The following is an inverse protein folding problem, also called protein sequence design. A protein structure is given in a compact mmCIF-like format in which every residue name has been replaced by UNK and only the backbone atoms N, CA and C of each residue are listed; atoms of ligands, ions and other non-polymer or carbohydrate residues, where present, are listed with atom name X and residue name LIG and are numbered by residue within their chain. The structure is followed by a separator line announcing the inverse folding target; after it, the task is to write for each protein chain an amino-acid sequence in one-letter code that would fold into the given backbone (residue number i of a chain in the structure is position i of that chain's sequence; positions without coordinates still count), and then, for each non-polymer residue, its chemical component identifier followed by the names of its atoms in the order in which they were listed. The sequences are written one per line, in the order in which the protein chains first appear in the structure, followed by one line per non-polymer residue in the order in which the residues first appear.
data_IF_486618166491
#
_entry.id   IF_486618166491
#
_cell.length_a   1.000
_cell.length_b   1.000
_cell.length_c   1.000
_cell.angle_alpha   90.00
_cell.angle_beta   90.00
_cell.angle_gamma   90.00
#
_symmetry.space_group_name_H-M   'P 1'
#
loop_
_entity.id
_entity.type
_entity.pdbx_description
1 polymer ?
#
# COMPACT_ATOMS: atom_id res chain seq x y z
N UNK A 1 22.32 11.73 -29.80
CA UNK A 1 20.67 10.97 -28.85
C UNK A 1 20.28 10.50 -28.14
N UNK A 2 19.53 11.02 -27.35
CA UNK A 2 19.19 10.33 -25.99
C UNK A 2 18.67 9.46 -26.22
N UNK A 3 18.63 8.69 -25.49
CA UNK A 3 18.60 7.50 -24.81
C UNK A 3 16.82 7.32 -25.26
N UNK A 4 16.09 7.11 -25.90
CA UNK A 4 14.66 6.76 -25.76
C UNK A 4 14.10 6.80 -24.16
N UNK A 5 13.57 7.55 -23.71
CA UNK A 5 13.01 7.98 -22.71
C UNK A 5 12.16 6.31 -22.18
N UNK A 6 12.79 5.88 -21.08
CA UNK A 6 12.01 4.49 -20.85
C UNK A 6 10.82 5.18 -20.09
N UNK A 7 9.87 4.66 -20.40
CA UNK A 7 8.52 4.39 -19.80
C UNK A 7 8.50 4.65 -18.18
N UNK A 8 7.34 5.51 -17.63
CA UNK A 8 7.80 5.02 -16.38
C UNK A 8 7.36 4.13 -15.29
N UNK A 9 7.81 3.48 -14.73
CA UNK A 9 7.05 2.46 -13.76
C UNK A 9 5.49 2.21 -13.92
N UNK A 10 5.35 1.04 -13.76
CA UNK A 10 3.39 0.73 -13.73
C UNK A 10 3.35 0.24 -12.16
N UNK A 11 2.29 0.79 -11.65
CA UNK A 11 1.76 0.07 -10.64
C UNK A 11 0.21 0.13 -11.03
N UNK A 12 0.10 -1.11 -9.78
CA UNK A 12 -1.84 -1.03 -9.86
C UNK A 12 -2.17 -1.17 -8.37
N UNK A 13 -3.15 -0.74 -7.69
CA UNK A 13 -3.33 -1.08 -6.18
C UNK A 13 -4.68 -3.08 -6.53
N UNK A 14 -4.11 -3.45 -5.64
CA UNK A 14 -4.56 -5.03 -5.78
C UNK A 14 -6.28 -4.98 -5.94
N UNK A 15 -6.72 -3.86 -5.29
CA UNK A 15 -8.43 -3.91 -4.87
C UNK A 15 -8.73 -3.50 -6.67
N UNK A 16 -8.27 -2.79 -7.45
CA UNK A 16 -8.57 -2.39 -8.39
C UNK A 16 -8.55 -3.17 -9.65
N UNK A 17 -8.20 -4.62 -9.50
CA UNK A 17 -8.62 -5.32 -10.50
C UNK A 17 -9.91 -6.26 -9.61
N UNK A 18 -10.07 -6.62 -8.56
CA UNK A 18 -11.08 -6.96 -8.25
C UNK A 18 -11.43 -7.28 -6.73
N UNK A 19 -12.32 -7.36 -6.35
CA UNK A 19 -12.87 -7.23 -5.11
C UNK A 19 -12.56 -8.63 -4.49
N UNK A 20 -11.79 -8.63 -3.00
CA UNK A 20 -11.75 -9.88 -2.36
C UNK A 20 -13.45 -10.79 -1.92
N UNK A 21 -14.48 -9.56 -1.69
CA UNK A 21 -15.57 -9.81 -0.97
C UNK A 21 -16.22 -10.45 -2.60
N UNK A 22 -15.91 -10.21 -3.65
CA UNK A 22 -16.61 -10.85 -5.15
C UNK A 22 -15.84 -12.05 -4.89
N UNK A 23 -14.88 -12.42 -4.28
CA UNK A 23 -14.29 -14.17 -4.11
C UNK A 23 -13.15 -13.44 -5.42
N UNK A 24 -12.34 -12.62 -5.41
CA UNK A 24 -11.16 -12.25 -6.38
C UNK A 24 -9.70 -12.59 -5.47
N UNK A 25 -9.73 -14.12 -5.43
CA UNK A 25 -8.54 -13.95 -4.86
C UNK A 25 -6.97 -13.29 -4.91
N UNK A 26 -6.32 -13.01 -3.72
CA UNK A 26 -5.05 -11.90 -4.11
C UNK A 26 -3.90 -12.56 -4.65
N UNK A 27 -3.76 -14.41 -4.82
CA UNK A 27 -2.99 -15.03 -5.57
C UNK A 27 -3.11 -14.71 -6.93
N UNK A 28 -4.65 -14.49 -7.44
CA UNK A 28 -4.92 -14.62 -8.98
C UNK A 28 -4.79 -12.78 -9.30
N UNK A 29 -5.30 -11.90 -8.53
CA UNK A 29 -5.29 -10.32 -8.72
C UNK A 29 -3.66 -10.30 -9.51
N UNK A 30 -2.40 -11.05 -8.36
CA UNK A 30 -1.26 -10.63 -8.22
C UNK A 30 -0.62 -11.37 -9.99
N UNK A 31 -1.10 -12.48 -9.86
CA UNK A 31 -0.98 -13.00 -11.37
C UNK A 31 -1.31 -12.40 -12.55
N UNK A 32 -2.82 -11.83 -12.22
CA UNK A 32 -3.68 -10.95 -13.51
C UNK A 32 -2.29 -9.45 -14.03
N UNK A 33 -2.29 -9.35 -12.72
CA UNK A 33 -1.50 -8.18 -12.33
C UNK A 33 0.35 -7.88 -13.59
N UNK A 34 0.53 -9.42 -13.05
CA UNK A 34 2.15 -9.41 -14.18
C UNK A 34 1.98 -10.06 -14.90
N UNK A 35 0.91 -10.64 -15.59
CA UNK A 35 0.29 -11.04 -17.04
C UNK A 35 0.16 -9.47 -17.74
N UNK A 36 -0.31 -8.58 -17.19
CA UNK A 36 -1.06 -7.33 -17.95
C UNK A 36 0.65 -6.12 -17.82
N UNK A 37 1.56 -6.65 -17.35
CA UNK A 37 2.99 -6.15 -17.66
C UNK A 37 2.88 -4.93 -16.37
N UNK A 38 2.54 -4.99 -15.17
CA UNK A 38 2.80 -3.85 -14.69
C UNK A 38 4.18 -4.36 -14.28
N UNK A 39 5.14 -3.60 -13.39
CA UNK A 39 6.27 -3.15 -12.45
C UNK A 39 6.40 -3.65 -11.05
N UNK A 40 5.02 -3.26 -10.69
CA UNK A 40 4.61 -3.34 -9.15
C UNK A 40 3.56 -3.49 -8.77
N UNK A 41 2.86 -3.63 -7.53
CA UNK A 41 1.44 -3.58 -7.13
C UNK A 41 1.70 -2.77 -5.64
N UNK A 42 0.47 -1.81 -5.23
CA UNK A 42 0.01 -1.28 -3.84
C UNK A 42 -0.43 -2.61 -3.49
N UNK A 43 -0.52 -2.66 -2.44
CA UNK A 43 -1.20 -3.54 -1.66
C UNK A 43 -2.05 -3.54 -0.43
N UNK A 44 -3.23 -3.62 -0.77
CA UNK A 44 -4.67 -3.39 0.24
C UNK A 44 -4.10 -4.36 1.59
N UNK A 45 -4.14 -3.45 2.35
CA UNK A 45 -4.36 -4.71 3.61
C UNK A 45 -5.68 -5.50 3.86
N UNK A 46 -7.11 -5.05 3.49
CA UNK A 46 -8.02 -5.62 3.26
C UNK A 46 -7.85 -6.91 2.57
N UNK A 47 -7.06 -7.26 1.24
CA UNK A 47 -6.57 -8.37 0.77
C UNK A 47 -5.64 -8.99 1.35
N UNK A 48 -4.52 -8.60 2.39
CA UNK A 48 -3.87 -9.25 2.76
C UNK A 48 -4.53 -10.09 3.62
N UNK A 49 -5.50 -9.31 4.49
CA UNK A 49 -6.38 -9.89 5.97
C UNK A 49 -7.13 -10.97 4.95
N UNK A 50 -7.72 -10.75 4.32
CA UNK A 50 -8.73 -11.51 3.16
C UNK A 50 -8.02 -12.87 3.36
N UNK A 51 -6.81 -12.54 2.34
CA UNK A 51 -5.85 -14.06 2.33
C UNK A 51 -5.16 -14.84 3.30
N UNK A 52 -4.92 -14.12 4.50
CA UNK A 52 -4.78 -14.78 5.81
C UNK A 52 -5.33 -15.38 6.27
N UNK A 53 -6.97 -15.44 6.01
CA UNK A 53 -8.11 -15.95 6.61
C UNK A 53 -8.67 -17.06 5.66
N UNK A 54 -7.95 -17.06 4.12
CA UNK A 54 -8.49 -17.78 3.08
C UNK A 54 -8.29 -19.10 3.39
N UNK A 55 -8.87 -20.72 3.07
CA UNK A 55 -9.09 -21.65 2.81
C UNK A 55 -7.92 -22.14 1.82
N UNK A 56 -7.50 -21.11 1.01
CA UNK A 56 -6.72 -21.12 0.04
C UNK A 56 -5.19 -21.02 1.02
N UNK A 57 -4.73 -20.10 1.59
CA UNK A 57 -3.82 -19.86 2.68
C UNK A 57 -3.74 -20.85 3.16
N UNK A 58 -4.34 -21.43 4.27
CA UNK A 58 -4.61 -22.86 4.88
C UNK A 58 -4.04 -24.08 4.29
N UNK A 59 -4.49 -24.10 3.18
CA UNK A 59 -4.26 -25.07 2.23
C UNK A 59 -2.37 -25.13 1.90
N UNK A 60 -2.16 -23.87 1.96
CA UNK A 60 -0.60 -23.59 1.68
C UNK A 60 0.37 -24.07 3.04
N UNK A 61 -0.50 -23.11 4.13
CA UNK A 61 0.49 -23.88 5.83
C UNK A 61 0.59 -24.96 5.91
N UNK A 62 -0.31 -25.70 5.66
CA UNK A 62 -0.44 -27.51 5.84
C UNK A 62 0.23 -28.03 4.71
N UNK A 63 0.38 -27.23 3.44
CA UNK A 63 1.63 -28.07 2.55
C UNK A 63 0.65 -28.80 1.50
N UNK A 64 -0.64 -28.43 1.12
CA UNK A 64 -1.90 -29.09 0.46
C UNK A 64 -1.74 -28.31 -0.73
N UNK A 65 -1.20 -27.07 -1.01
CA UNK A 65 -1.64 -26.33 -2.02
C UNK A 65 -0.41 -26.39 -3.37
N UNK A 66 -0.24 -27.01 -3.82
CA UNK A 66 0.25 -27.08 -5.05
C UNK A 66 1.64 -27.52 -5.45
N UNK A 67 2.51 -28.07 -5.79
CA UNK A 67 4.01 -28.40 -7.00
C UNK A 67 5.08 -28.50 -5.90
N UNK A 68 5.57 -29.79 -5.87
CA UNK A 68 6.67 -30.29 -5.19
C UNK A 68 7.57 -29.46 -5.70
N UNK A 69 8.81 -28.43 -4.89
CA UNK A 69 9.88 -27.51 -4.92
C UNK A 69 11.19 -28.53 -5.56
N UNK A 70 11.60 -27.91 -6.20
CA UNK A 70 12.66 -29.16 -6.89
C UNK A 70 13.71 -29.40 -5.93
N UNK A 71 13.43 -31.22 -5.45
CA UNK A 71 14.53 -31.18 -4.20
C UNK A 71 15.70 -30.78 -4.78
N UNK A 72 16.35 -30.68 -3.26
CA UNK A 72 18.22 -30.27 -3.55
C UNK A 72 18.67 -31.51 -3.31
N UNK A 73 18.98 -32.20 -4.32
CA UNK A 73 19.48 -33.06 -5.29
C UNK A 73 20.82 -32.14 -5.72
N UNK A 74 21.92 -32.51 -5.63
CA UNK A 74 23.23 -32.07 -6.29
C UNK A 74 23.17 -32.58 -7.59
N UNK A 75 22.91 -31.91 -8.83
CA UNK A 75 23.49 -31.97 -10.10
C UNK A 75 24.37 -32.94 -10.26
N UNK A 76 24.28 -34.23 -10.96
CA UNK A 76 24.85 -35.39 -11.52
C UNK A 76 26.21 -34.85 -12.46
N UNK A 77 27.35 -35.02 -12.45
CA UNK A 77 28.54 -33.99 -13.34
C UNK A 77 28.28 -35.14 -14.58
N UNK A 78 27.61 -34.39 -15.77
CA UNK A 78 28.25 -34.75 -17.10
C UNK A 78 29.16 -35.27 -17.75
N UNK A 79 29.62 -36.04 -18.31
CA UNK A 79 31.16 -37.03 -18.70
C UNK A 79 31.67 -35.95 -20.14
N UNK A 80 32.76 -35.48 -19.79
CA UNK A 80 33.98 -35.35 -21.09
C UNK A 80 34.68 -34.19 -21.38
N UNK A 81 35.89 -33.70 -20.93
CA UNK A 81 36.90 -33.55 -21.55
C UNK A 81 37.18 -32.15 -22.38
N UNK A 82 38.42 -31.47 -22.63
CA UNK A 82 39.54 -31.70 -22.07
C UNK A 82 40.19 -30.49 -20.96
N UNK A 83 40.92 -31.10 -20.31
CA UNK A 83 42.19 -29.97 -19.16
C UNK A 83 42.79 -29.28 -20.05
N UNK A 84 42.79 -27.87 -19.32
CA UNK A 84 43.68 -27.24 -19.60
C UNK A 84 44.83 -26.91 -18.40
N UNK A 85 45.95 -26.99 -18.25
CA UNK A 85 46.84 -27.19 -16.81
C UNK A 85 47.23 -25.90 -16.32
N UNK A 86 47.02 -25.12 -15.17
CA UNK A 86 47.75 -24.55 -14.42
C UNK A 86 48.48 -25.04 -12.74
N UNK A 87 50.05 -25.12 -12.85
CA UNK A 87 49.66 -25.50 -11.42
C UNK A 87 49.51 -24.32 -10.24
N UNK A 88 50.46 -24.78 -8.96
CA UNK A 88 49.42 -24.77 -7.83
C UNK A 88 50.85 -23.58 -7.06
N UNK A 89 50.40 -22.77 -5.98
CA UNK A 89 50.80 -22.27 -4.79
C UNK A 89 49.75 -21.99 -3.77
N UNK A 90 49.05 -22.12 -3.05
CA UNK A 90 49.48 -22.56 -1.17
C UNK A 90 48.65 -22.38 -0.38
N UNK A 91 47.86 -23.49 0.08
CA UNK A 91 46.62 -23.37 0.65
C UNK A 91 47.10 -24.29 2.11
N UNK A 92 47.63 -24.01 2.90
CA UNK A 92 47.60 -24.86 4.29
C UNK A 92 47.02 -24.35 5.46
N UNK A 93 46.05 -25.11 5.74
CA UNK A 93 45.78 -24.92 7.25
C UNK A 93 44.04 -25.85 7.28
N UNK A 94 43.77 -27.09 7.21
CA UNK A 94 42.14 -27.50 7.61
C UNK A 94 43.06 -28.67 8.32
N UNK A 95 42.78 -28.89 10.03
CA UNK A 95 41.56 -29.96 10.28
C UNK A 95 41.87 -29.81 11.57
N UNK A 96 40.57 -30.67 12.00
CA UNK A 96 39.96 -30.88 13.46
C UNK A 96 38.27 -30.28 14.29
N UNK A 97 37.50 -30.45 14.19
CA UNK A 97 37.38 -31.69 14.45
C UNK A 97 35.76 -32.24 14.04
N UNK A 98 34.82 -33.49 13.85
CA UNK A 98 34.08 -33.99 13.88
C UNK A 98 34.05 -35.57 14.20
N UNK A 99 32.86 -35.50 15.29
CA UNK A 99 32.54 -36.61 15.82
C UNK A 99 31.17 -36.73 16.72
N UNK A 100 29.89 -36.54 16.09
CA UNK A 100 28.95 -37.57 16.01
C UNK A 100 27.91 -37.86 17.53
N UNK A 101 26.52 -38.08 17.12
CA UNK A 101 25.79 -38.75 17.82
C UNK A 101 24.79 -38.35 17.06
N UNK A 102 23.74 -39.36 16.46
CA UNK A 102 22.22 -40.02 16.67
C UNK A 102 21.36 -38.62 16.96
N UNK A 103 20.53 -38.80 16.14
CA UNK A 103 18.57 -38.58 16.48
C UNK A 103 18.22 -39.06 17.78
N UNK A 104 17.14 -38.05 17.53
CA UNK A 104 16.03 -38.02 18.72
C UNK A 104 14.99 -36.84 18.07
N UNK A 105 13.96 -37.35 17.95
CA UNK A 105 12.87 -36.86 17.49
C UNK A 105 12.18 -35.95 18.59
N UNK A 106 11.86 -34.61 18.73
CA UNK A 106 11.56 -33.98 19.47
C UNK A 106 10.67 -32.54 19.39
N UNK A 107 9.57 -32.75 19.77
CA UNK A 107 8.71 -31.54 19.53
C UNK A 107 9.22 -30.06 20.36
N UNK A 108 9.45 -28.96 19.52
CA UNK A 108 9.66 -27.60 19.89
C UNK A 108 8.74 -27.23 19.76
N UNK A 109 8.41 -26.88 21.44
CA UNK A 109 7.69 -25.81 22.12
C UNK A 109 7.92 -24.48 21.73
N UNK A 110 7.30 -23.42 21.16
CA UNK A 110 7.68 -21.86 20.62
C UNK A 110 8.14 -21.45 22.41
N UNK A 111 9.20 -20.95 22.84
CA UNK A 111 9.89 -20.53 23.73
C UNK A 111 10.24 -18.97 23.36
N UNK A 112 8.96 -18.18 23.51
CA UNK A 112 9.40 -16.72 23.28
C UNK A 112 10.00 -16.37 24.74
N UNK A 113 11.46 -16.07 24.79
CA UNK A 113 12.54 -15.06 25.48
C UNK A 113 12.81 -14.21 24.43
N UNK A 114 12.68 -12.97 24.11
CA UNK A 114 13.48 -11.72 23.66
C UNK A 114 13.70 -11.14 24.36
N UNK A 115 14.89 -11.09 24.80
CA UNK A 115 16.31 -10.59 25.62
C UNK A 115 16.57 -9.22 24.88
N UNK A 116 15.46 -8.40 23.90
CA UNK A 116 15.65 -7.48 23.20
C UNK A 116 14.47 -6.28 23.67
N UNK A 117 14.59 -5.57 24.64
CA UNK A 117 14.01 -4.08 24.65
C UNK A 117 13.34 -3.98 23.87
N UNK A 118 12.77 -4.25 22.54
CA UNK A 118 11.74 -3.89 21.45
C UNK A 118 10.42 -4.60 20.90
N UNK A 119 10.25 -5.60 22.32
CA UNK A 119 8.95 -6.10 22.00
C UNK A 119 7.87 -5.77 22.79
N UNK A 120 8.24 -5.12 24.04
CA UNK A 120 6.97 -4.69 24.68
C UNK A 120 6.13 -3.28 24.42
N UNK A 121 6.22 -3.24 23.32
CA UNK A 121 5.76 -1.93 22.40
C UNK A 121 4.62 -1.98 22.25
N UNK A 122 4.37 -3.56 21.59
CA UNK A 122 2.95 -3.74 21.28
C UNK A 122 1.97 -4.54 21.55
N UNK A 123 2.04 -4.90 23.01
CA UNK A 123 1.66 -5.77 23.92
C UNK A 123 0.28 -5.07 24.49
N UNK A 124 -0.85 -5.61 24.21
CA UNK A 124 -2.43 -4.81 24.32
C UNK A 124 -2.28 -5.28 25.80
N UNK A 125 -2.37 -4.54 26.66
CA UNK A 125 -2.54 -4.04 27.95
C UNK A 125 -4.22 -3.90 28.39
N UNK A 126 -4.65 -4.30 30.00
CA UNK A 126 -5.87 -3.82 30.10
C UNK A 126 -5.67 -2.14 30.58
N UNK A 127 -6.79 -1.90 31.56
CA UNK A 127 -6.96 -0.18 31.87
C UNK A 127 -6.23 -0.54 33.60
N UNK A 128 -5.63 -2.08 34.56
CA UNK A 128 -4.53 -2.04 35.53
C UNK A 128 -3.40 -1.99 35.03
N UNK A 129 -3.34 -1.89 33.84
CA UNK A 129 -1.80 -2.28 33.49
C UNK A 129 -1.22 -3.76 32.90
N UNK A 130 -2.29 -5.00 33.09
CA UNK A 130 -2.41 -6.41 33.05
C UNK A 130 -1.65 -6.65 31.81
N UNK A 131 -1.26 -8.06 31.08
CA UNK A 131 -1.52 -8.28 29.88
C UNK A 131 -3.04 -8.50 29.46
N UNK A 132 -3.21 -8.06 28.32
CA UNK A 132 -4.43 -8.35 27.98
C UNK A 132 -4.45 -9.77 27.36
N UNK A 133 -4.82 -10.85 27.41
CA UNK A 133 -5.08 -12.14 26.98
C UNK A 133 -6.06 -12.88 26.29
N UNK A 134 -5.55 -13.22 25.23
CA UNK A 134 -6.54 -14.04 23.99
C UNK A 134 -7.21 -14.83 24.49
N UNK A 135 -8.45 -15.48 23.45
CA UNK A 135 -8.63 -16.75 23.50
C UNK A 135 -7.45 -18.14 23.05
N UNK A 136 -6.76 -17.58 22.79
CA UNK A 136 -5.88 -18.46 22.11
C UNK A 136 -4.84 -18.96 23.39
N UNK A 137 -5.07 -18.05 24.63
CA UNK A 137 -4.22 -18.40 25.68
C UNK A 137 -2.91 -17.09 25.51
N UNK A 138 -2.55 -16.75 24.50
CA UNK A 138 -1.24 -15.82 24.56
C UNK A 138 -1.20 -14.31 24.56
N UNK A 139 -0.94 -13.61 25.43
CA UNK A 139 -0.83 -12.06 25.12
C UNK A 139 -1.33 -11.43 23.66
N UNK A 140 -2.37 -10.62 23.81
CA UNK A 140 -3.12 -10.03 22.89
C UNK A 140 -2.28 -9.22 22.17
N UNK A 141 -1.61 -8.59 21.09
CA UNK A 141 -1.20 -7.62 20.46
C UNK A 141 -2.44 -6.40 19.40
N UNK A 142 -1.39 -5.85 18.36
CA UNK A 142 -2.18 -5.17 17.71
C UNK A 142 -2.03 -5.26 15.71
N UNK A 143 -2.87 -5.09 15.22
CA UNK A 143 -3.22 -5.14 13.35
C UNK A 143 -3.38 -3.95 12.99
N UNK A 144 -3.85 -3.64 12.10
CA UNK A 144 -4.28 -2.40 11.35
C UNK A 144 -5.74 -2.19 11.90
N UNK A 145 -6.42 -3.06 12.38
CA UNK A 145 -8.08 -2.87 13.15
C UNK A 145 -7.50 -2.36 14.30
N UNK A 146 -6.47 -2.59 14.66
CA UNK A 146 -6.85 -2.20 16.78
C UNK A 146 -6.01 -4.07 17.39
N UNK A 147 -6.74 -4.27 18.28
CA UNK A 147 -6.43 -5.45 19.40
C UNK A 147 -6.30 -6.72 18.66
N UNK A 148 -5.78 -7.71 18.01
CA UNK A 148 -6.27 -8.84 17.98
C UNK A 148 -5.40 -10.07 18.60
N UNK A 149 -5.86 -11.21 17.93
CA UNK A 149 -4.95 -12.31 19.22
C UNK A 149 -3.31 -12.18 18.34
N UNK A 150 -2.48 -12.96 19.20
CA UNK A 150 -1.30 -13.31 18.62
C UNK A 150 -1.21 -14.14 17.77
N UNK A 151 -2.14 -15.39 17.76
CA UNK A 151 -2.23 -16.16 16.18
C UNK A 151 -2.67 -15.49 15.60
N UNK A 152 -3.78 -14.18 15.15
CA UNK A 152 -3.44 -13.64 13.97
C UNK A 152 -2.77 -13.05 13.60
N UNK A 153 -2.14 -12.18 14.71
CA UNK A 153 -0.28 -11.17 13.93
C UNK A 153 0.10 -12.32 12.71
N UNK A 154 0.43 -14.04 13.41
CA UNK A 154 1.36 -14.62 13.43
C UNK A 154 0.58 -14.90 11.75
N UNK A 155 -0.63 -15.12 12.03
CA UNK A 155 -1.00 -15.47 10.41
C UNK A 155 -0.90 -14.66 9.34
N UNK A 156 -0.60 -12.88 9.61
CA UNK A 156 -0.92 -12.05 8.22
C UNK A 156 0.68 -11.68 8.28
N UNK A 157 1.52 -12.04 9.31
CA UNK A 157 2.85 -12.06 8.95
C UNK A 157 3.57 -13.22 8.47
N UNK A 158 2.78 -14.56 7.94
CA UNK A 158 2.75 -15.86 7.46
C UNK A 158 2.16 -15.32 6.04
N UNK A 159 1.30 -14.52 6.04
CA UNK A 159 0.92 -14.66 4.49
C UNK A 159 1.24 -13.23 3.78
N UNK A 160 2.33 -12.44 4.14
CA UNK A 160 2.92 -11.21 4.31
C UNK A 160 4.10 -12.19 3.41
N UNK A 161 4.81 -12.80 3.99
CA UNK A 161 5.87 -13.12 3.62
C UNK A 161 5.99 -14.12 2.48
N UNK A 162 4.54 -15.07 2.05
CA UNK A 162 4.17 -15.59 0.88
C UNK A 162 3.94 -15.11 0.19
N UNK A 163 3.39 -13.61 0.45
CA UNK A 163 3.11 -12.19 -1.36
C UNK A 163 4.02 -12.13 -1.48
N UNK A 164 5.06 -11.94 -0.56
CA UNK A 164 6.16 -11.65 -1.08
C UNK A 164 7.32 -12.62 -1.90
N UNK A 165 7.13 -13.34 -1.65
CA UNK A 165 7.77 -14.71 -2.26
C UNK A 165 6.71 -15.19 -3.34
N UNK A 166 5.75 -14.85 -3.64
CA UNK A 166 4.58 -14.85 -4.78
C UNK A 166 5.18 -13.84 -5.87
N UNK A 167 5.31 -12.09 -5.68
CA UNK A 167 5.34 -11.06 -6.50
C UNK A 167 7.27 -11.36 -6.32
N UNK A 168 7.43 -11.56 -6.26
CA UNK A 168 9.26 -11.78 -6.62
C UNK A 168 9.45 -12.86 -7.76
N UNK A 169 8.74 -13.99 -7.96
CA UNK A 169 8.26 -14.78 -8.20
C UNK A 169 7.81 -14.70 -10.07
N UNK A 170 6.94 -13.87 -9.39
CA UNK A 170 6.00 -12.90 -10.75
C UNK A 170 7.16 -11.64 -11.04
N UNK A 171 8.42 -11.04 -10.36
CA UNK A 171 8.96 -9.41 -10.87
C UNK A 171 8.22 -8.71 -10.47
N UNK A 172 6.99 -8.77 -9.43
CA UNK A 172 6.48 -7.32 -9.36
C UNK A 172 7.29 -6.64 -7.78
N UNK A 173 7.37 -5.57 -7.70
CA UNK A 173 7.57 -4.47 -6.55
C UNK A 173 6.51 -4.60 -5.93
N UNK A 174 6.48 -4.28 -4.74
CA UNK A 174 5.48 -4.08 -3.29
C UNK A 174 5.77 -2.48 -3.40
N UNK A 175 5.03 -1.56 -3.95
CA UNK A 175 5.41 -0.39 -3.58
C UNK A 175 4.77 0.31 -2.62
N UNK A 176 3.60 -0.23 -2.01
CA UNK A 176 3.52 0.29 -0.71
C UNK A 176 2.31 -0.50 -0.18
N UNK A 177 2.15 -0.68 1.45
CA UNK A 177 0.83 -1.35 2.06
C UNK A 177 0.05 -0.08 2.18
N UNK A 178 -0.96 -0.35 1.90
CA UNK A 178 -2.00 0.68 2.46
C UNK A 178 -3.15 0.07 1.65
N UNK A 179 -4.17 1.06 3.23
CA UNK A 179 -4.13 2.24 3.44
C UNK A 179 -4.00 1.94 5.13
N UNK A 180 -3.45 2.87 6.04
CA UNK A 180 -3.81 3.31 7.42
C UNK A 180 -4.69 4.16 6.98
N UNK A 181 -5.87 3.94 8.10
CA UNK A 181 -7.21 5.35 8.49
C UNK A 181 -6.87 5.39 9.65
N UNK A 182 -7.49 6.41 10.12
CA UNK A 182 -8.11 7.71 11.17
C UNK A 182 -6.70 7.30 12.03
N UNK A 183 -6.08 7.85 11.71
CA UNK A 183 -4.94 8.24 12.20
C UNK A 183 -4.31 9.36 12.74
N UNK A 184 -4.19 10.54 12.82
CA UNK A 184 -4.34 11.68 12.98
C UNK A 184 -4.89 12.20 13.49
N UNK A 185 -4.55 13.90 14.83
CA UNK A 185 -5.54 14.44 14.74
C UNK A 185 -6.30 14.34 16.38
N UNK A 186 -5.99 12.83 16.76
CA UNK A 186 -7.55 12.94 17.95
C UNK A 186 -6.89 13.26 18.98
N UNK A 187 -8.63 14.01 19.86
CA UNK A 187 -8.26 14.59 20.84
C UNK A 187 -8.01 13.89 21.96
N UNK A 188 -8.54 12.98 21.92
CA UNK A 188 -8.72 11.57 22.94
C UNK A 188 -7.02 11.12 22.85
N UNK A 189 -6.46 11.22 24.30
CA UNK A 189 -5.43 10.45 24.31
C UNK A 189 -5.00 9.02 24.28
N UNK A 190 -6.04 8.35 24.22
CA UNK A 190 -6.26 6.78 24.13
C UNK A 190 -6.45 6.50 22.68
N UNK A 191 -7.55 7.20 21.81
CA UNK A 191 -7.88 6.97 20.65
C UNK A 191 -6.35 7.30 19.82
N UNK A 192 -5.61 8.26 20.42
CA UNK A 192 -4.39 8.63 19.61
C UNK A 192 -3.42 7.31 19.98
N UNK A 193 -2.99 7.00 20.97
CA UNK A 193 -2.01 5.64 21.30
C UNK A 193 -2.90 4.42 20.85
N UNK A 194 -4.14 4.52 20.46
CA UNK A 194 -4.11 2.78 19.48
C UNK A 194 -3.94 3.32 18.17
N UNK A 195 -3.99 4.82 17.67
CA UNK A 195 -3.92 4.78 16.32
C UNK A 195 -2.40 4.59 15.90
N UNK A 196 -1.62 4.69 16.97
CA UNK A 196 -0.30 4.72 17.21
C UNK A 196 0.33 3.26 17.13
N UNK A 197 -0.15 2.66 18.25
CA UNK A 197 -0.05 1.00 17.99
C UNK A 197 -1.01 0.35 17.20
N UNK A 198 -2.07 0.56 16.02
CA UNK A 198 -2.08 0.11 14.80
C UNK A 198 -0.99 0.53 13.56
N UNK A 199 -0.20 1.31 13.80
CA UNK A 199 0.56 1.96 12.70
C UNK A 199 1.92 1.86 13.51
N UNK A 200 2.48 1.02 14.34
CA UNK A 200 3.63 0.62 14.83
C UNK A 200 3.23 -1.27 14.28
N UNK A 201 2.49 -1.37 14.56
CA UNK A 201 1.94 -3.04 13.96
C UNK A 201 2.56 -3.29 12.61
N UNK A 202 2.10 -2.35 11.51
CA UNK A 202 2.63 -2.54 10.50
C UNK A 202 4.07 -2.62 9.78
N UNK A 203 4.75 -1.67 10.76
CA UNK A 203 6.63 -2.43 10.04
C UNK A 203 7.12 -3.52 10.00
N UNK A 204 6.63 -4.28 10.85
CA UNK A 204 7.17 -5.58 10.92
C UNK A 204 5.54 -6.48 9.07
N UNK A 205 4.96 -5.92 9.68
CA UNK A 205 4.16 -6.73 7.96
C UNK A 205 4.98 -6.04 6.72
N UNK A 206 5.24 -4.78 6.93
CA UNK A 206 6.00 -4.14 5.67
C UNK A 206 7.22 -4.87 5.68
N UNK A 207 8.25 -5.77 6.51
CA UNK A 207 9.45 -5.95 6.62
C UNK A 207 9.27 -7.29 5.65
N UNK A 208 7.87 -7.89 6.42
CA UNK A 208 7.53 -9.39 5.81
C UNK A 208 7.49 -9.32 4.54
N UNK A 209 6.76 -8.10 3.76
CA UNK A 209 6.14 -7.96 2.14
C UNK A 209 7.41 -7.30 1.45
N UNK A 210 8.41 -6.87 2.49
CA UNK A 210 9.71 -6.25 1.46
C UNK A 210 9.04 -4.91 0.59
N UNK A 211 8.03 -3.77 1.57
CA UNK A 211 7.97 -3.12 0.99
C UNK A 211 8.51 -1.40 2.20
N UNK A 212 8.63 -0.82 2.08
CA UNK A 212 9.28 0.56 2.73
C UNK A 212 8.00 1.53 2.91
N UNK A 213 7.38 1.99 1.64
CA UNK A 213 6.15 2.89 2.31
C UNK A 213 4.59 2.67 2.73
N UNK A 214 4.67 2.95 3.87
CA UNK A 214 3.30 3.01 4.49
C UNK A 214 2.11 4.36 3.79
N UNK A 215 0.93 3.77 3.41
CA UNK A 215 0.20 4.93 3.10
C UNK A 215 -0.42 5.33 3.93
N UNK A 216 -0.87 7.08 4.37
CA UNK A 216 -1.68 7.02 5.39
C UNK A 216 -2.91 8.21 4.78
N UNK A 217 -3.75 7.51 4.96
CA UNK A 217 -4.96 8.24 4.52
C UNK A 217 -5.45 9.43 5.59
N UNK A 218 -5.89 11.17 5.01
CA UNK A 218 -6.28 11.58 5.89
C UNK A 218 -7.41 11.15 6.57
N UNK A 219 -7.75 11.54 8.15
CA UNK A 219 -8.65 11.00 8.69
C UNK A 219 -9.86 11.77 8.52
N UNK A 220 -10.91 10.71 8.87
CA UNK A 220 -12.64 11.07 8.31
C UNK A 220 -13.41 11.26 9.41
N UNK A 221 -13.02 11.19 10.86
CA UNK A 221 -13.50 11.35 12.08
C UNK A 221 -13.93 12.79 12.33
N UNK A 222 -14.80 13.41 12.41
CA UNK A 222 -14.90 14.83 13.04
C UNK A 222 -14.75 15.16 14.19
N UNK A 223 -14.61 16.42 13.87
CA UNK A 223 -15.02 17.05 15.58
C UNK A 223 -16.02 17.08 16.28
N UNK A 224 -15.28 16.81 17.96
CA UNK A 224 -14.63 17.38 18.42
C UNK A 224 -13.76 15.99 18.67
N UNK A 225 -13.77 15.00 18.31
CA UNK A 225 -13.49 13.44 18.28
C UNK A 225 -11.67 13.70 17.64
N UNK A 226 -11.89 14.42 16.82
CA UNK A 226 -10.75 14.69 16.28
C UNK A 226 -10.43 17.08 16.00
N UNK A 227 -9.36 16.76 16.04
CA UNK A 227 -8.84 18.29 15.82
C UNK A 227 -8.25 18.94 13.87
N UNK A 228 -8.41 19.67 13.53
CA UNK A 228 -7.93 20.61 12.23
C UNK A 228 -7.16 21.04 12.73
N UNK A 229 -6.28 21.20 13.67
CA UNK A 229 -4.89 22.16 13.60
C UNK A 229 -3.96 21.54 13.22
N UNK A 230 -3.49 21.97 12.19
CA UNK A 230 -2.24 21.27 11.36
C UNK A 230 -1.21 21.35 12.12
N UNK A 231 -0.86 22.62 13.30
CA UNK A 231 0.56 21.73 13.83
C UNK A 231 0.16 20.32 14.88
N UNK A 232 -0.96 20.56 15.55
CA UNK A 232 -1.15 18.60 15.95
C UNK A 232 -0.81 17.67 15.17
N UNK A 233 -1.41 17.70 13.90
CA UNK A 233 -1.41 16.80 12.57
C UNK A 233 -0.25 16.23 12.65
N UNK A 234 0.65 17.58 12.22
CA UNK A 234 2.28 17.47 11.75
C UNK A 234 2.76 16.89 12.90
N UNK A 235 2.60 17.17 13.99
CA UNK A 235 3.43 16.17 15.68
C UNK A 235 2.99 15.16 15.32
N UNK A 236 1.67 14.46 15.42
CA UNK A 236 1.52 13.01 15.20
C UNK A 236 2.14 12.42 14.03
N UNK A 237 1.88 13.04 12.93
CA UNK A 237 2.86 12.44 11.41
C UNK A 237 4.38 12.35 11.48
N UNK A 238 5.05 13.40 12.93
CA UNK A 238 6.20 13.45 12.66
C UNK A 238 6.73 12.48 13.84
N UNK A 239 5.80 11.85 14.73
CA UNK A 239 6.15 11.03 15.79
C UNK A 239 5.79 9.64 15.43
N UNK A 240 5.43 9.35 14.12
CA UNK A 240 4.78 8.07 13.42
C UNK A 240 6.50 8.03 12.55
N UNK A 241 6.91 8.88 11.82
CA UNK A 241 8.31 8.89 10.83
C UNK A 241 9.16 8.55 12.22
N UNK A 242 9.09 8.90 13.11
CA UNK A 242 10.11 9.23 14.20
C UNK A 242 10.14 7.73 14.50
N UNK A 243 9.39 6.95 14.80
CA UNK A 243 8.86 5.48 15.41
C UNK A 243 9.62 4.43 14.07
N UNK A 244 9.04 4.93 12.74
CA UNK A 244 9.45 4.47 11.04
C UNK A 244 10.80 4.51 11.25
N UNK A 245 11.80 5.45 11.81
CA UNK A 245 13.23 5.38 11.68
C UNK A 245 13.66 4.72 12.58
N UNK A 246 13.27 4.71 13.82
CA UNK A 246 13.54 3.81 15.06
C UNK A 246 13.40 2.39 14.83
N UNK A 247 12.46 1.96 14.02
CA UNK A 247 12.59 1.14 13.39
C UNK A 247 13.99 0.38 12.64
N UNK A 248 14.03 1.23 12.01
CA UNK A 248 15.05 1.18 10.95
C UNK A 248 14.79 0.49 9.48
N UNK A 249 15.97 -0.22 8.95
CA UNK A 249 15.51 -0.46 7.21
C UNK A 249 14.62 -1.72 7.49
N UNK A 250 14.36 -1.94 5.96
CA UNK A 250 13.28 -3.16 5.32
C UNK A 250 14.14 -3.40 4.21
N UNK A 251 14.17 -4.86 3.94
CA UNK A 251 15.04 -4.82 2.75
C UNK A 251 13.70 -5.42 1.52
N UNK A 252 13.83 -4.43 0.51
CA UNK A 252 12.48 -4.48 -0.72
C UNK A 252 12.67 -5.52 -1.50
N UNK A 253 11.48 -5.86 -2.59
CA UNK A 253 11.40 -7.07 -3.11
C UNK A 253 12.94 -7.30 -4.41
N UNK A 254 12.78 -5.55 -4.73
CA UNK A 254 13.75 -5.28 -5.89
C UNK A 254 15.61 -4.10 -5.55
N UNK A 255 15.35 -4.36 -3.82
CA UNK A 255 16.31 -2.65 -3.43
C UNK A 255 16.62 -3.57 -2.19
N UNK A 256 17.58 -2.58 -1.80
CA UNK A 256 18.45 -2.74 -0.69
C UNK A 256 18.11 -2.82 -0.01
N UNK A 257 18.42 -2.48 1.59
CA UNK A 257 17.91 -1.83 2.74
C UNK A 257 17.23 -0.66 2.49
N UNK A 258 16.26 -0.14 2.80
CA UNK A 258 15.59 0.92 2.82
C UNK A 258 15.00 1.20 4.47
N UNK A 259 14.76 2.52 4.61
CA UNK A 259 14.47 3.22 5.58
C UNK A 259 12.61 3.47 5.29
N UNK A 260 12.13 2.73 6.49
CA UNK A 260 10.35 2.80 6.56
C UNK A 260 9.94 5.09 6.03
N UNK A 261 9.01 5.05 4.98
CA UNK A 261 8.57 6.09 4.60
C UNK A 261 7.45 5.87 4.69
N UNK A 262 6.65 7.35 5.23
CA UNK A 262 5.24 7.67 5.55
C UNK A 262 4.96 8.19 4.56
N UNK A 263 3.82 7.95 3.99
CA UNK A 263 3.02 9.24 2.74
C UNK A 263 1.64 9.48 3.13
N UNK A 264 1.71 10.57 3.36
CA UNK A 264 0.76 11.23 3.81
C UNK A 264 -0.89 11.70 2.50
N UNK A 265 -1.88 11.55 2.12
CA UNK A 265 -2.66 11.56 1.37
C UNK A 265 -4.16 11.89 1.71
N UNK A 266 -4.38 13.39 1.09
CA UNK A 266 -5.28 13.88 1.71
C UNK A 266 -6.77 13.31 0.54
N UNK A 267 -7.84 12.73 1.78
CA UNK A 267 -9.08 12.29 1.02
C UNK A 267 -9.49 13.25 0.55
N UNK A 268 -10.68 13.60 -0.24
CA UNK A 268 -11.13 14.32 -0.91
C UNK A 268 -12.87 14.28 -0.01
N UNK A 269 -12.86 13.75 1.30
CA UNK A 269 -13.74 13.63 2.38
C UNK A 269 -13.35 13.41 3.53
N UNK A 270 -11.75 13.63 3.73
CA UNK A 270 -11.02 13.78 5.02
C UNK A 270 -11.78 15.05 5.78
N UNK A 271 -11.65 14.82 6.98
CA UNK A 271 -12.70 15.82 8.34
C UNK A 271 -11.94 17.33 8.47
N UNK A 272 -10.84 17.32 8.21
CA UNK A 272 -10.17 18.55 8.10
C UNK A 272 -8.74 18.58 7.13
N UNK A 273 -8.70 17.89 6.43
CA UNK A 273 -7.45 17.87 5.30
C UNK A 273 -7.69 16.90 3.99
N UNK A 274 -8.39 17.97 3.18
CA UNK A 274 -9.10 17.36 2.01
C UNK A 274 -8.58 17.90 1.05
N UNK A 275 -7.43 19.02 0.92
CA UNK A 275 -6.87 19.40 0.04
C UNK A 275 -5.28 18.57 0.07
N UNK A 276 -5.11 18.61 -1.47
CA UNK A 276 -3.48 18.19 -1.27
C UNK A 276 -2.81 19.29 -0.57
N UNK A 277 -3.07 20.58 -0.53
CA UNK A 277 -2.15 21.56 -0.17
C UNK A 277 -2.36 21.72 1.54
N UNK A 278 -3.08 21.14 2.15
CA UNK A 278 -3.36 21.03 3.33
C UNK A 278 -2.56 19.87 3.44
N UNK A 279 -2.09 18.62 3.24
CA UNK A 279 -1.39 17.62 3.21
C UNK A 279 -0.52 18.10 3.14
N UNK A 280 0.26 18.65 2.35
CA UNK A 280 1.35 19.54 1.98
C UNK A 280 1.99 20.37 3.38
N UNK A 281 0.86 21.39 3.70
CA UNK A 281 0.88 22.32 4.72
C UNK A 281 1.09 20.82 6.34
N UNK A 282 0.69 20.05 6.02
CA UNK A 282 0.84 18.84 7.49
C UNK A 282 2.54 18.26 7.20
N UNK A 283 2.53 17.78 5.92
CA UNK A 283 4.24 17.26 5.80
C UNK A 283 5.47 18.71 6.47
N UNK A 284 4.84 19.30 5.98
CA UNK A 284 6.15 20.46 5.94
C UNK A 284 6.22 20.96 7.84
N UNK A 285 4.81 20.93 8.28
CA UNK A 285 4.79 21.23 10.08
C UNK A 285 5.83 20.01 10.50
N UNK A 286 5.52 18.72 9.88
CA UNK A 286 6.21 17.51 10.69
C UNK A 286 7.63 17.82 10.25
N UNK A 287 8.30 18.06 9.19
CA UNK A 287 9.85 17.98 8.83
C UNK A 287 10.41 17.07 9.19
N UNK A 288 10.24 16.30 8.29
CA UNK A 288 10.86 14.87 8.18
C UNK A 288 11.17 14.34 7.23
N UNK A 289 12.70 13.78 6.94
CA UNK A 289 13.00 13.21 5.48
C UNK A 289 11.90 12.58 5.35
N UNK A 290 11.65 11.79 5.88
CA UNK A 290 11.11 9.69 5.65
C UNK A 290 9.95 10.08 5.86
N UNK A 291 9.18 11.41 5.41
CA UNK A 291 7.79 11.53 5.45
C UNK A 291 7.70 12.27 4.00
N UNK A 292 6.45 12.23 3.79
CA UNK A 292 6.31 13.05 1.83
C UNK A 292 4.72 12.43 2.03
N UNK A 293 4.07 13.11 0.60
CA UNK A 293 2.89 13.41 -0.17
C UNK A 293 2.66 12.26 -1.08
N UNK A 294 1.47 11.72 -1.01
CA UNK A 294 0.76 10.65 -1.84
C UNK A 294 -0.46 11.88 -2.41
N UNK A 295 0.08 12.02 -3.39
CA UNK A 295 -0.84 12.51 -4.44
C UNK A 295 -1.80 11.58 -5.49
N UNK A 296 -3.12 11.55 -5.12
CA UNK A 296 -4.05 11.05 -5.71
C UNK A 296 -4.88 12.07 -6.83
N UNK A 297 -5.41 11.51 -8.30
CA UNK A 297 -5.86 12.31 -8.96
C UNK A 297 -7.19 12.39 -8.67
N UNK A 298 -8.14 11.15 -8.64
CA UNK A 298 -8.98 11.09 -8.12
C UNK A 298 -9.43 11.97 -6.70
N UNK A 299 -8.90 12.19 -5.69
CA UNK A 299 -9.13 12.72 -4.74
C UNK A 299 -8.96 13.81 -5.10
N UNK A 300 -7.82 14.27 -5.62
CA UNK A 300 -7.30 15.92 -5.85
C UNK A 300 -8.73 16.60 -6.89
N UNK A 301 -8.96 15.97 -8.08
CA UNK A 301 -9.36 16.92 -9.06
C UNK A 301 -11.12 16.10 -8.67
N UNK A 302 -10.87 15.47 -7.62
CA UNK A 302 -12.82 14.91 -7.11
C UNK A 302 -12.68 16.33 -5.94
N UNK A 303 -11.83 16.98 -5.37
CA UNK A 303 -12.39 17.65 -4.45
C UNK A 303 -12.07 19.20 -5.11
N UNK A 304 -11.20 19.11 -6.29
CA UNK A 304 -11.12 21.17 -6.69
C UNK A 304 -11.94 21.14 -7.81
N UNK A 305 -12.09 20.41 -8.74
CA UNK A 305 -12.80 20.23 -10.09
C UNK A 305 -14.16 19.51 -9.99
N UNK A 306 -14.61 18.21 -9.70
CA UNK A 306 -15.58 17.62 -9.67
C UNK A 306 -16.62 17.86 -8.79
N UNK A 307 -17.81 17.45 -8.63
CA UNK A 307 -18.91 17.59 -7.91
C UNK A 307 -19.97 16.61 -8.09
N UNK A 308 -20.04 15.20 -7.68
CA UNK A 308 -21.23 14.36 -8.00
C UNK A 308 -22.56 14.84 -7.59
N UNK A 309 -22.68 16.04 -6.70
CA UNK A 309 -24.04 16.73 -6.24
C UNK A 309 -24.38 17.68 -7.09
N UNK A 310 -23.39 17.84 -7.61
CA UNK A 310 -23.75 19.06 -9.14
C UNK A 310 -24.64 18.77 -10.08
N UNK A 311 -25.85 19.47 -10.44
CA UNK A 311 -26.32 18.92 -11.99
C UNK A 311 -25.35 19.01 -12.79
N UNK A 312 -24.53 20.03 -12.83
CA UNK A 312 -23.14 19.88 -13.83
C UNK A 312 -21.97 18.81 -13.98
N UNK A 313 -22.00 18.12 -12.85
CA UNK A 313 -20.72 17.03 -12.57
C UNK A 313 -19.47 17.91 -12.34
N UNK A 314 -19.48 19.22 -12.37
CA UNK A 314 -18.24 20.07 -11.38
C UNK A 314 -19.04 20.85 -10.67
N UNK A 315 -17.84 21.86 -9.69
CA UNK A 315 -18.02 22.58 -8.66
C UNK A 315 -18.46 24.20 -9.51
N UNK A 316 -19.58 24.58 -8.42
CA UNK A 316 -20.28 25.79 -9.40
C UNK A 316 -19.35 27.22 -9.25
N UNK A 317 -18.16 27.49 -9.46
CA UNK A 317 -17.62 28.84 -9.46
C UNK A 317 -17.48 29.48 -10.64
N UNK A 318 -16.79 30.70 -11.05
CA UNK A 318 -16.85 31.63 -12.22
C UNK A 318 -15.82 30.68 -13.39
N UNK A 319 -15.03 30.23 -12.58
CA UNK A 319 -13.92 29.44 -13.98
C UNK A 319 -13.48 28.42 -13.60
N UNK A 320 -14.47 26.98 -13.13
CA UNK A 320 -13.63 26.21 -12.25
C UNK A 320 -12.21 25.00 -13.02
N UNK A 321 -12.64 25.51 -14.45
CA UNK A 321 -10.90 24.81 -14.50
C UNK A 321 -9.69 25.56 -14.28
N UNK A 322 -9.73 27.19 -14.48
CA UNK A 322 -9.22 28.01 -14.41
C UNK A 322 -8.27 27.91 -12.42
N UNK A 323 -9.55 27.79 -11.69
CA UNK A 323 -9.41 27.50 -10.38
C UNK A 323 -8.49 25.98 -9.77
N UNK A 324 -9.07 25.38 -10.63
CA UNK A 324 -7.72 23.98 -10.24
C UNK A 324 -6.70 24.06 -11.31
N UNK A 325 -6.71 24.87 -12.42
CA UNK A 325 -5.33 24.95 -12.73
C UNK A 325 -4.68 25.99 -11.96
N UNK A 326 -4.82 26.85 -11.54
CA UNK A 326 -3.84 27.55 -10.63
C UNK A 326 -3.75 26.96 -9.02
N UNK A 327 -4.62 25.93 -8.61
CA UNK A 327 -3.85 24.56 -7.38
C UNK A 327 -3.01 23.65 -8.40
N UNK A 328 -3.02 23.48 -9.20
CA UNK A 328 -2.60 22.27 -9.72
C UNK A 328 -0.89 22.85 -10.32
N UNK A 329 -0.87 23.77 -10.73
CA UNK A 329 0.42 24.92 -10.89
C UNK A 329 1.07 24.72 -9.73
N UNK A 330 0.68 25.29 -8.33
CA UNK A 330 1.17 25.33 -6.78
C UNK A 330 1.47 23.59 -6.78
N UNK A 331 1.38 22.37 -6.81
CA UNK A 331 1.97 21.57 -7.02
C UNK A 331 3.34 21.06 -7.73
N UNK A 332 3.67 22.52 -8.75
CA UNK A 332 4.73 22.35 -9.10
C UNK A 332 6.48 23.04 -8.58
N UNK A 333 5.49 23.49 -7.09
CA UNK A 333 6.88 24.19 -6.02
C UNK A 333 7.08 23.27 -4.98
N UNK A 334 6.15 21.84 -4.96
CA UNK A 334 6.28 20.66 -4.11
C UNK A 334 7.71 20.29 -4.43
N UNK A 335 8.61 19.94 -3.69
CA UNK A 335 10.00 19.56 -4.25
C UNK A 335 9.54 18.02 -4.47
N UNK A 336 10.33 17.59 -5.65
CA UNK A 336 9.73 16.14 -6.44
C UNK A 336 9.79 15.22 -5.16
N UNK A 337 11.03 14.99 -4.59
CA UNK A 337 11.82 14.19 -3.09
C UNK A 337 10.35 14.22 -2.38
N UNK A 338 9.25 15.06 -1.88
CA UNK A 338 8.29 15.05 -1.26
C UNK A 338 7.43 14.18 -1.84
N UNK A 339 7.18 13.95 -3.27
CA UNK A 339 6.09 13.54 -3.72
C UNK A 339 6.76 11.62 -3.41
N UNK A 340 6.27 11.01 -2.84
CA UNK A 340 6.61 9.72 -2.55
C UNK A 340 6.05 8.89 -3.28
N UNK A 341 4.63 9.59 -3.86
CA UNK A 341 3.95 7.96 -4.58
C UNK A 341 2.57 9.01 -5.56
N UNK A 342 2.41 8.59 -6.26
CA UNK A 342 1.19 8.91 -7.15
C UNK A 342 0.33 8.05 -7.63
N UNK A 343 -0.96 7.97 -7.26
CA UNK A 343 -2.12 7.11 -7.55
C UNK A 343 -3.01 7.92 -8.64
N UNK A 344 -3.47 7.18 -9.22
CA UNK A 344 -4.38 7.79 -10.48
C UNK A 344 -5.75 7.11 -10.71
N UNK A 345 -6.67 7.48 -10.80
CA UNK A 345 -7.49 7.41 -11.16
C UNK A 345 -8.75 8.88 -11.49
N UNK A 346 -9.53 8.00 -12.50
CA UNK A 346 -10.53 8.93 -12.81
C UNK A 346 -11.91 9.24 -11.96
N UNK A 347 -13.15 9.16 -12.75
CA UNK A 347 -14.34 9.18 -12.34
C UNK A 347 -15.67 9.23 -13.24
N UNK A 348 -16.35 8.56 -13.30
CA UNK A 348 -17.95 8.37 -14.18
C UNK A 348 -18.63 9.80 -13.52
N UNK A 349 -18.88 10.87 -14.60
CA UNK A 349 -19.65 12.19 -15.11
C UNK A 349 -21.35 11.17 -13.98
N UNK A 350 -21.77 12.01 -12.87
CA UNK A 350 -23.27 11.28 -12.27
C UNK A 350 -24.17 12.29 -13.71
N UNK A 351 -25.33 10.75 -13.98
CA UNK A 351 -26.28 11.59 -14.57
C UNK A 351 -27.32 12.42 -14.34
N UNK A 352 -26.93 12.09 -13.29
CA UNK A 352 -28.01 12.71 -11.86
C UNK A 352 -27.23 12.76 -10.41
N UNK A 353 -27.64 14.07 -9.99
CA UNK A 353 -26.95 14.80 -8.33
C UNK A 353 -26.80 13.59 -7.66
N UNK A 354 -25.81 13.28 -6.89
CA UNK A 354 -26.15 11.69 -5.98
C UNK A 354 -26.82 12.62 -4.61
N UNK A 355 -27.62 11.89 -4.22
CA UNK A 355 -28.30 12.19 -3.51
C UNK A 355 -27.45 12.07 -2.15
N UNK A 356 -28.09 12.60 -0.51
CA UNK A 356 -27.05 12.50 0.54
C UNK A 356 -26.94 10.80 0.87
N UNK A 357 -26.21 10.61 2.00
CA UNK A 357 -26.15 9.63 2.11
C UNK A 357 -27.41 8.68 2.73
N UNK A 358 -27.60 7.28 1.92
CA UNK A 358 -28.62 6.37 1.97
C UNK A 358 -28.72 5.85 3.15
N UNK A 359 -28.40 6.01 4.30
CA UNK A 359 -28.47 5.55 5.22
C UNK A 359 -27.78 6.40 6.52
N UNK A 360 -28.92 7.06 7.26
CA UNK A 360 -29.22 8.30 8.05
C UNK A 360 -28.50 7.88 9.17
N UNK A 361 -28.18 6.70 9.42
CA UNK A 361 -27.36 6.18 11.03
C UNK A 361 -25.86 6.06 10.59
N UNK A 362 -25.34 6.43 9.80
CA UNK A 362 -24.27 6.10 8.85
C UNK A 362 -23.93 7.06 8.06
N UNK A 363 -23.55 8.28 8.43
CA UNK A 363 -23.87 9.22 7.31
C UNK A 363 -22.17 9.02 6.31
N UNK A 364 -22.14 9.01 5.35
CA UNK A 364 -21.09 8.83 3.95
C UNK A 364 -21.63 10.19 3.43
N UNK A 365 -19.99 11.08 3.43
CA UNK A 365 -20.11 11.91 2.69
C UNK A 365 -20.15 11.27 0.38
N UNK A 366 -21.05 11.97 -0.28
CA UNK A 366 -20.96 11.98 -1.26
C UNK A 366 -19.98 12.03 -1.82
N UNK A 367 -18.38 12.30 -2.20
CA UNK A 367 -17.30 12.04 -2.74
C UNK A 367 -16.55 10.25 -2.19
N UNK A 368 -17.32 9.87 -0.68
CA UNK A 368 -17.10 9.18 -0.75
C UNK A 368 -17.74 8.10 -1.25
N UNK A 369 -19.06 7.70 -1.32
CA UNK A 369 -19.93 7.20 -2.20
C UNK A 369 -19.99 7.04 -3.13
N UNK A 370 -19.20 8.59 -4.26
CA UNK A 370 -18.66 8.30 -6.02
C UNK A 370 -17.39 7.58 -5.86
N UNK A 371 -16.47 7.38 -5.29
CA UNK A 371 -15.04 7.10 -4.90
C UNK A 371 -15.55 5.58 -4.83
N UNK A 372 -16.18 4.98 -4.11
CA UNK A 372 -16.50 3.64 -3.60
C UNK A 372 -16.80 2.57 -5.02
N UNK A 373 -17.91 3.34 -5.64
CA UNK A 373 -18.63 3.00 -6.98
C UNK A 373 -18.46 3.33 -8.32
N UNK A 374 -18.08 5.02 -8.63
CA UNK A 374 -17.88 5.64 -9.92
C UNK A 374 -16.20 6.13 -10.33
N UNK A 375 -15.13 5.43 -9.56
CA UNK A 375 -13.72 5.22 -9.72
C UNK A 375 -13.58 5.12 -11.40
N UNK A 376 -12.89 5.37 -12.45
CA UNK A 376 -13.26 4.77 -13.91
C UNK A 376 -11.38 5.06 -14.55
N UNK A 377 -11.10 3.75 -14.83
CA UNK A 377 -9.74 4.08 -15.47
C UNK A 377 -9.22 5.41 -15.99
N UNK A 378 -8.20 5.65 -16.14
CA UNK A 378 -8.05 6.78 -16.50
C UNK A 378 -8.38 6.58 -18.34
N UNK A 379 -8.91 7.64 -19.32
CA UNK A 379 -9.27 7.15 -20.85
C UNK A 379 -10.45 6.30 -21.13
N UNK A 380 -11.16 6.15 -19.76
CA UNK A 380 -12.71 5.45 -20.46
C UNK A 380 -13.63 6.80 -20.59
N UNK A 381 -13.39 7.59 -21.07
CA UNK A 381 -15.03 8.71 -21.92
C UNK A 381 -15.81 8.06 -21.93
N UNK A 382 -15.62 6.84 -22.66
CA UNK A 382 -16.78 6.08 -23.32
C UNK A 382 -17.82 5.21 -21.95
N UNK A 383 -17.07 5.10 -20.62
CA UNK A 383 -17.90 5.29 -19.51
C UNK A 383 -18.19 6.50 -18.91
N UNK A 384 -17.97 7.66 -19.14
CA UNK A 384 -18.10 8.78 -18.08
C UNK A 384 -17.06 9.27 -18.26
N UNK A 385 -15.70 8.90 -18.06
CA UNK A 385 -14.39 9.77 -17.48
C UNK A 385 -14.76 10.79 -17.97
N UNK A 386 -14.16 11.90 -17.08
CA UNK A 386 -14.18 13.22 -17.19
C UNK A 386 -13.06 14.13 -16.34
N UNK A 387 -12.43 13.25 -15.30
CA UNK A 387 -11.83 14.47 -14.94
C UNK A 387 -10.19 15.24 -15.86
N UNK A 388 -9.82 16.20 -14.86
CA UNK A 388 -8.85 16.68 -16.17
C UNK A 388 -7.40 16.04 -15.43
N UNK A 389 -6.99 14.83 -15.80
CA UNK A 389 -5.86 13.92 -15.39
C UNK A 389 -4.69 14.14 -16.03
N UNK A 390 -5.25 14.19 -16.80
CA UNK A 390 -3.67 14.82 -17.82
C UNK A 390 -3.00 15.94 -17.18
N UNK A 391 -3.92 17.00 -16.75
CA UNK A 391 -3.16 18.50 -16.37
C UNK A 391 -2.37 17.97 -15.04
N UNK A 392 -3.53 17.09 -14.29
CA UNK A 392 -2.88 16.88 -13.31
C UNK A 392 -1.63 15.89 -12.70
N UNK A 393 -1.55 15.42 -13.94
CA UNK A 393 -0.25 14.27 -14.41
C UNK A 393 0.61 14.77 -14.86
N UNK A 394 0.56 15.96 -15.59
CA UNK A 394 1.77 16.82 -16.02
C UNK A 394 2.25 18.42 -14.94
N UNK A 395 1.29 18.37 -14.07
CA UNK A 395 1.36 18.99 -12.69
C UNK A 395 2.26 17.80 -11.62
N UNK A 396 2.05 17.24 -11.67
CA UNK A 396 2.90 16.15 -10.70
C UNK A 396 4.51 15.34 -11.67
N UNK A 397 4.30 15.23 -12.92
CA UNK A 397 5.74 14.95 -13.18
C UNK A 397 6.14 15.79 -13.85
N UNK A 398 5.42 16.68 -15.01
CA UNK A 398 6.78 17.72 -15.44
C UNK A 398 6.95 18.98 -14.83
N UNK A 399 5.96 19.37 -13.85
CA UNK A 399 6.55 20.37 -13.34
C UNK A 399 6.63 20.29 -12.02
N UNK A 400 6.31 19.86 -11.14
CA UNK A 400 7.02 19.25 -9.75
C UNK A 400 8.11 17.79 -9.99
N UNK A 401 8.31 17.48 -10.92
CA UNK A 401 9.50 16.22 -11.24
C UNK A 401 8.96 15.45 -10.93
N UNK A 402 8.80 14.66 -10.25
CA UNK A 402 8.00 13.03 -10.07
C UNK A 402 8.22 12.34 -10.80
N UNK A 403 9.22 11.38 -10.35
CA UNK A 403 9.80 9.96 -11.08
C UNK A 403 9.46 8.35 -10.83
N UNK A 404 8.94 8.42 -9.91
CA UNK A 404 7.92 7.16 -9.32
C UNK A 404 7.22 6.81 -9.94
N UNK A 405 6.75 5.45 -9.52
CA UNK A 405 5.67 4.68 -9.93
C UNK A 405 4.67 5.29 -10.50
N UNK A 406 3.53 5.36 -11.63
CA UNK A 406 2.03 5.62 -11.91
C UNK A 406 1.48 4.69 -11.48
N UNK A 407 0.80 4.90 -10.44
CA UNK A 407 0.28 3.65 -9.87
C UNK A 407 -1.61 3.77 -10.40
N UNK A 408 -1.93 2.65 -10.53
CA UNK A 408 -3.48 3.29 -10.47
C UNK A 408 -4.46 2.71 -9.73
N UNK A 409 -5.18 3.98 -9.15
CA UNK A 409 -6.46 3.24 -7.96
C UNK A 409 -7.67 3.71 -7.79
N UNK A 410 -8.57 2.65 -8.46
CA UNK A 410 -9.87 2.61 -8.85
C UNK A 410 -10.46 1.53 -7.63
N UNK A 411 -11.60 2.52 -7.29
CA UNK A 411 -12.47 2.06 -6.67
C UNK A 411 -14.59 2.35 -7.58
N UNK A 412 -14.59 0.77 -8.17
CA UNK A 412 -15.32 0.98 -9.05
C UNK A 412 -16.69 -0.56 -9.00
N UNK A 413 -17.92 -0.19 -9.05
CA UNK A 413 -19.26 -1.22 -8.84
C UNK A 413 -18.27 -2.26 -9.82
N UNK A 414 -17.86 -2.30 -10.93
CA UNK A 414 -17.61 -3.91 -11.51
C UNK A 414 -16.40 -4.34 -10.99
N UNK A 415 -15.83 -4.03 -9.72
CA UNK A 415 -14.66 -5.12 -9.14
C UNK A 415 -15.64 -5.71 -7.76
N UNK A 416 -17.06 -5.29 -8.37
CA UNK A 416 -17.85 -7.00 -7.53
C UNK A 416 -18.79 -8.03 -8.13
N UNK A 417 -18.41 -7.44 -9.36
CA UNK A 417 -18.53 -9.02 -10.57
C UNK A 417 -17.47 -10.08 -10.28
N UNK A 418 -18.23 -11.18 -10.09
CA UNK A 418 -18.20 -12.54 -9.38
C UNK A 418 -17.36 -13.22 -10.77
N UNK A 419 -17.36 -12.94 -12.01
CA UNK A 419 -16.88 -13.29 -13.11
C UNK A 419 -14.87 -13.57 -12.95
N UNK A 420 -14.76 -14.95 -12.82
CA UNK A 420 -13.42 -15.04 -13.18
C UNK A 420 -12.33 -14.23 -13.98
N UNK A 421 -12.86 -13.59 -14.62
CA UNK A 421 -11.68 -12.64 -15.90
C UNK A 421 -12.09 -11.39 -14.96
N UNK A 422 -12.80 -10.91 -13.93
CA UNK A 422 -12.59 -9.76 -13.70
C UNK A 422 -11.09 -8.85 -13.50
N UNK A 423 -10.20 -10.05 -12.67
CA UNK A 423 -8.83 -9.74 -12.51
C UNK A 423 -8.40 -8.74 -13.41
N UNK A 424 -8.20 -10.07 -14.86
CA UNK A 424 -7.54 -10.17 -16.26
C UNK A 424 -8.02 -9.02 -16.39
N UNK A 425 -9.39 -8.22 -17.17
CA UNK A 425 -9.83 -7.76 -17.86
C UNK A 425 -9.31 -6.12 -16.96
N UNK A 426 -9.57 -6.11 -15.81
CA UNK A 426 -9.40 -4.69 -14.93
C UNK A 426 -7.53 -4.79 -14.96
N UNK A 427 -6.93 -5.52 -14.83
CA UNK A 427 -5.74 -5.55 -15.00
C UNK A 427 -5.27 -4.64 -16.19
N UNK A 428 -5.85 -5.02 -17.45
CA UNK A 428 -5.71 -4.65 -18.95
C UNK A 428 -6.03 -3.48 -19.62
N UNK A 429 -7.46 -2.65 -18.57
CA UNK A 429 -7.94 -1.61 -18.73
C UNK A 429 -7.45 -0.61 -17.88
N UNK A 430 -6.43 -1.12 -16.58
CA UNK A 430 -5.54 -0.22 -16.09
C UNK A 430 -4.49 0.08 -16.96
N UNK A 431 -4.04 -1.12 -17.58
CA UNK A 431 -2.81 -0.91 -18.01
C UNK A 431 -3.09 0.04 -19.52
N UNK A 432 -4.13 -0.42 -20.23
CA UNK A 432 -4.41 0.71 -21.49
C UNK A 432 -4.41 2.14 -21.04
N UNK A 433 -5.20 2.68 -19.93
CA UNK A 433 -5.44 3.47 -19.28
C UNK A 433 -3.79 4.40 -19.26
N UNK A 434 -3.58 3.91 -18.40
CA UNK A 434 -2.05 4.13 -18.47
C UNK A 434 -1.19 4.57 -19.54
N UNK A 435 -0.91 3.39 -20.72
CA UNK A 435 -0.64 3.94 -21.81
C UNK A 435 -0.98 5.09 -22.62
N UNK A 436 -2.03 5.29 -22.50
CA UNK A 436 -3.02 6.25 -23.10
C UNK A 436 -2.63 7.47 -22.46
N UNK A 437 -2.03 7.53 -20.87
CA UNK A 437 -1.41 8.93 -20.43
C UNK A 437 -0.01 9.28 -20.18
N UNK A 438 0.51 8.03 -20.61
CA UNK A 438 2.27 8.31 -21.48
C UNK A 438 2.07 8.79 -22.20
N UNK A 439 1.21 8.24 -23.38
CA UNK A 439 1.05 9.17 -24.27
C UNK A 439 0.84 10.42 -24.36
N UNK A 440 -0.25 11.14 -23.70
CA UNK A 440 -0.90 12.80 -23.46
C UNK A 440 0.36 13.17 -22.58
N UNK A 441 0.79 12.96 -21.66
CA UNK A 441 1.45 13.61 -20.86
C UNK A 441 3.17 14.16 -21.66
N UNK A 442 3.44 12.76 -22.10
CA UNK A 442 4.77 13.57 -23.00
C UNK A 442 4.71 13.62 -24.21
N UNK A 443 3.45 14.58 -24.85
CA UNK A 443 3.36 14.77 -26.16
C UNK A 443 4.27 16.02 -26.91
#
# INVERSE_FOLDING_TARGET
MSSPASRPLYSVFSHSVGANTAGHSLLDKLRAIASAGFDGVELFQDDLDAFARSEEFQRILEGKGGAPCPSMTPPDSPPGAPKKVVHPMDLATYTRSLSSASSSSSSTAFSASSEDGRDDHLRALKDDGSLLVGSDGLPMTFNAHGTCSATDAALELAAARHVRRLCESLGLAIYSLQPLRDFEGWTCPEDRRLAFQRARSRFEVMNALGTDLLLICSNNQPAPKTTGDIGCIGRDLAELADLATAFGTVVTIHGGPQPIRVGYEALSWGAHVDLWSQAWEAVQAADRANLGLILDSFNTLGRQYADPCSPTGIVETADPYGDLMASLKDIGHVPAERIFFLQIGDARRMQKPLPPSPNDDEPRPARMIWSRGNRLFPGEEHLGAFLPVDEFMTAAVKWAGYRGPWSIEVFNSSLLDTGAEVPVQHARRARDGLDKLVESVFK
#
